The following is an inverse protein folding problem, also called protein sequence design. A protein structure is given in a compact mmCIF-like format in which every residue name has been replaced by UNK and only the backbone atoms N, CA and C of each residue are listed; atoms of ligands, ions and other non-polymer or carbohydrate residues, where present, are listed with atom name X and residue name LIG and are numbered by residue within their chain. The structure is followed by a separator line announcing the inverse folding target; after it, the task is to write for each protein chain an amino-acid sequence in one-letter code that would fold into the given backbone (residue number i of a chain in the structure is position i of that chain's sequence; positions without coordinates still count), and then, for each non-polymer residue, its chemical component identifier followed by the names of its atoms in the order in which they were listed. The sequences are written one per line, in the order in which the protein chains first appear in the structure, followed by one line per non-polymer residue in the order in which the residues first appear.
data_IF_550789345142
#
_entry.id   IF_550789345142
#
_cell.length_a   1.000
_cell.length_b   1.000
_cell.length_c   1.000
_cell.angle_alpha   90.00
_cell.angle_beta   90.00
_cell.angle_gamma   90.00
#
_symmetry.space_group_name_H-M   'P 1'
#
loop_
_entity.id
_entity.type
_entity.pdbx_description
1 polymer ?
#
# COMPACT_ATOMS: atom_id res chain seq x y z
N UNK A 1 -37.28 -8.10 -32.66
CA UNK A 1 -36.09 -7.10 -33.66
C UNK A 1 -35.42 -7.39 -32.35
N UNK A 2 -34.25 -7.83 -32.95
CA UNK A 2 -33.13 -7.80 -31.62
C UNK A 2 -31.92 -7.10 -32.74
N UNK A 3 -31.37 -5.80 -31.93
CA UNK A 3 -30.05 -5.26 -33.10
C UNK A 3 -28.84 -6.10 -32.42
N UNK A 4 -28.04 -6.69 -33.37
CA UNK A 4 -26.81 -6.68 -33.24
C UNK A 4 -25.99 -6.15 -33.03
N UNK A 5 -25.35 -5.54 -31.87
CA UNK A 5 -24.28 -4.91 -31.49
C UNK A 5 -23.28 -5.52 -31.33
N UNK A 6 -22.38 -5.35 -33.36
CA UNK A 6 -21.42 -5.41 -33.69
C UNK A 6 -20.35 -4.28 -32.75
N UNK A 7 -19.35 -4.64 -31.83
CA UNK A 7 -18.52 -4.04 -30.99
C UNK A 7 -17.25 -4.04 -32.49
N UNK A 8 -17.50 -2.69 -33.03
CA UNK A 8 -15.81 -2.77 -33.54
C UNK A 8 -14.44 -2.17 -33.36
N UNK A 9 -13.82 -2.54 -32.05
CA UNK A 9 -12.70 -2.23 -31.40
C UNK A 9 -11.43 -1.34 -32.41
N UNK A 10 -11.34 -0.33 -31.86
CA UNK A 10 -10.48 0.83 -32.79
C UNK A 10 -9.01 0.06 -32.71
N UNK A 11 -8.17 -0.50 -33.85
CA UNK A 11 -6.73 -0.71 -34.02
C UNK A 11 -5.98 0.40 -33.03
N UNK A 12 -5.35 0.03 -32.00
CA UNK A 12 -4.13 0.47 -31.35
C UNK A 12 -3.27 0.83 -32.93
N UNK A 13 -3.38 2.27 -33.22
CA UNK A 13 -2.24 2.55 -33.67
C UNK A 13 -0.75 3.27 -32.59
N UNK A 14 0.04 2.55 -32.82
CA UNK A 14 1.21 3.11 -31.49
C UNK A 14 2.12 4.39 -32.90
N UNK A 15 1.28 5.14 -33.03
CA UNK A 15 1.65 6.84 -33.49
C UNK A 15 2.26 7.51 -32.57
N UNK A 16 3.37 7.43 -31.41
CA UNK A 16 3.96 7.82 -30.83
C UNK A 16 4.62 9.13 -31.57
N UNK A 17 4.29 10.16 -31.34
CA UNK A 17 4.34 11.48 -31.80
C UNK A 17 5.09 12.13 -30.09
N UNK A 18 5.86 12.19 -30.59
CA UNK A 18 7.02 13.03 -29.36
C UNK A 18 6.67 14.38 -29.50
N UNK A 19 6.02 14.78 -28.31
CA UNK A 19 6.53 16.07 -28.58
C UNK A 19 5.92 16.76 -26.67
N UNK A 20 6.90 18.00 -26.23
CA UNK A 20 7.07 18.03 -24.65
C UNK A 20 5.99 19.06 -24.59
N UNK A 21 5.33 18.67 -22.56
CA UNK A 21 4.98 19.89 -22.09
C UNK A 21 3.88 19.33 -20.89
N UNK A 22 4.64 19.59 -19.90
CA UNK A 22 4.10 19.26 -18.71
C UNK A 22 2.53 19.85 -18.45
N UNK A 23 1.21 19.73 -19.20
CA UNK A 23 -0.03 20.50 -19.45
C UNK A 23 -0.79 19.67 -19.51
N UNK A 24 -0.71 18.04 -19.58
CA UNK A 24 -1.80 16.85 -19.85
C UNK A 24 -2.72 16.49 -18.22
N UNK A 25 -1.87 16.65 -17.36
CA UNK A 25 -1.85 15.67 -15.98
C UNK A 25 -2.52 17.08 -15.30
N UNK A 26 -2.40 18.17 -15.51
CA UNK A 26 -2.77 19.25 -14.71
C UNK A 26 -4.62 19.07 -14.77
N UNK A 27 -4.98 18.92 -16.08
CA UNK A 27 -6.40 19.09 -16.89
C UNK A 27 -7.09 18.03 -16.23
N UNK A 28 -6.53 16.83 -16.01
CA UNK A 28 -7.45 15.80 -15.75
C UNK A 28 -7.23 15.59 -14.41
N UNK A 29 -6.52 15.94 -13.24
CA UNK A 29 -6.44 16.02 -12.09
C UNK A 29 -7.44 17.17 -11.33
N UNK A 30 -7.36 18.13 -12.54
CA UNK A 30 -8.41 19.04 -11.86
C UNK A 30 -9.99 19.00 -12.49
N UNK A 31 -10.08 18.32 -13.38
CA UNK A 31 -11.37 17.52 -13.44
C UNK A 31 -11.78 16.58 -12.06
N UNK A 32 -11.07 15.50 -11.85
CA UNK A 32 -10.97 14.62 -10.81
C UNK A 32 -11.58 15.38 -9.47
N UNK A 33 -10.73 16.77 -9.14
CA UNK A 33 -10.90 17.36 -7.97
C UNK A 33 -12.62 18.04 -8.08
N UNK A 34 -12.66 18.29 -8.95
CA UNK A 34 -13.94 19.11 -9.60
C UNK A 34 -15.24 18.21 -9.23
N UNK A 35 -14.95 16.75 -10.14
CA UNK A 35 -15.87 15.35 -9.75
C UNK A 35 -16.26 15.42 -7.81
N UNK A 36 -15.11 15.44 -7.26
CA UNK A 36 -14.69 14.85 -5.67
C UNK A 36 -15.22 15.92 -4.85
N UNK A 37 -15.51 17.37 -5.05
CA UNK A 37 -16.16 18.11 -4.56
C UNK A 37 -17.60 18.35 -4.74
N UNK A 38 -18.00 18.00 -6.09
CA UNK A 38 -19.21 17.75 -6.39
C UNK A 38 -20.35 16.94 -5.82
N UNK A 39 -19.22 15.17 -5.62
CA UNK A 39 -19.72 14.26 -4.81
C UNK A 39 -19.51 14.26 -3.40
N UNK A 40 -19.17 15.02 -2.74
CA UNK A 40 -18.57 15.59 -1.34
C UNK A 40 -19.59 16.96 -1.28
N UNK A 41 -20.35 17.64 -2.12
CA UNK A 41 -20.88 18.64 -1.60
C UNK A 41 -22.60 17.88 -1.75
N UNK A 42 -22.91 16.77 -2.93
CA UNK A 42 -23.77 16.03 -2.86
C UNK A 42 -24.13 15.36 -1.72
N UNK A 43 -23.01 15.07 -1.30
CA UNK A 43 -23.51 13.43 0.46
C UNK A 43 -23.86 14.35 1.68
N UNK A 44 -25.47 13.76 1.30
CA UNK A 44 -26.42 14.19 2.00
C UNK A 44 -25.82 13.43 3.50
N UNK A 45 -25.36 13.81 4.59
CA UNK A 45 -24.96 12.60 5.70
C UNK A 45 -26.54 12.83 6.12
N UNK A 46 -26.94 11.39 5.88
CA UNK A 46 -28.30 10.66 6.66
C UNK A 46 -27.72 10.50 7.89
N UNK A 47 -29.03 11.06 9.16
CA UNK A 47 -28.76 10.62 10.20
C UNK A 47 -28.31 9.29 10.40
N UNK A 48 -27.84 8.97 11.41
CA UNK A 48 -27.08 7.81 11.64
C UNK A 48 -28.34 7.01 11.75
N UNK A 49 -28.34 6.02 10.69
CA UNK A 49 -29.54 5.09 11.11
C UNK A 49 -29.68 4.50 12.37
N UNK A 50 -31.11 4.34 13.27
CA UNK A 50 -31.00 3.54 14.68
C UNK A 50 -30.19 2.59 14.46
N UNK A 51 -29.12 2.05 15.28
CA UNK A 51 -28.23 0.79 15.35
C UNK A 51 -29.69 -0.46 14.85
N UNK A 52 -29.75 -1.03 13.58
CA UNK A 52 -30.72 -2.16 13.37
C UNK A 52 -29.26 -2.99 13.61
N UNK A 53 -29.67 -4.11 14.74
CA UNK A 53 -28.68 -5.00 15.45
C UNK A 53 -28.76 -6.01 14.18
N UNK A 54 -27.51 -6.15 13.70
CA UNK A 54 -27.37 -6.88 12.65
C UNK A 54 -26.94 -7.84 13.41
N UNK A 55 -26.79 -9.40 12.31
CA UNK A 55 -26.60 -10.75 13.38
C UNK A 55 -27.25 -11.78 14.21
N UNK A 56 -26.65 -11.93 15.12
CA UNK A 56 -27.13 -12.64 16.22
C UNK A 56 -27.74 -11.58 17.43
N UNK A 57 -29.18 -11.69 17.37
CA UNK A 57 -29.51 -10.68 18.57
C UNK A 57 -28.50 -11.46 19.77
N UNK A 58 -28.11 -10.28 20.79
CA UNK A 58 -27.49 -10.90 22.07
C UNK A 58 -28.29 -10.84 23.70
N UNK A 59 -29.42 -9.84 23.27
CA UNK A 59 -30.27 -9.47 24.26
C UNK A 59 -31.78 -9.19 23.73
N UNK A 60 -33.09 -9.13 24.41
CA UNK A 60 -33.93 -8.48 24.11
C UNK A 60 -34.10 -7.10 24.34
N UNK A 61 -34.96 -5.85 23.96
CA UNK A 61 -35.35 -4.92 24.31
C UNK A 61 -36.09 -4.89 25.49
N UNK A 62 -36.07 -6.16 26.38
CA UNK A 62 -36.33 -6.31 28.10
C UNK A 62 -35.77 -6.33 28.59
N UNK A 63 -34.18 -6.44 28.13
CA UNK A 63 -32.90 -6.67 28.81
C UNK A 63 -33.08 -8.47 29.42
N UNK A 64 -33.71 -9.25 28.85
CA UNK A 64 -33.99 -10.49 28.77
C UNK A 64 -32.91 -11.63 27.52
N UNK A 65 -32.66 -13.14 27.97
CA UNK A 65 -31.90 -13.79 27.23
C UNK A 65 -32.65 -14.03 26.15
N UNK A 66 -32.10 -13.69 24.57
CA UNK A 66 -33.10 -13.96 23.54
C UNK A 66 -32.78 -16.09 23.61
N UNK A 67 -34.39 -16.10 23.00
CA UNK A 67 -34.50 -17.58 22.80
C UNK A 67 -34.60 -18.25 21.44
N UNK A 68 -34.05 -19.37 21.28
CA UNK A 68 -33.85 -20.05 19.82
C UNK A 68 -35.83 -20.82 19.71
N UNK A 69 -36.58 -20.68 19.34
CA UNK A 69 -38.07 -21.33 19.15
C UNK A 69 -38.13 -21.91 17.45
N UNK A 70 -38.70 -23.07 17.21
CA UNK A 70 -39.14 -23.09 15.86
C UNK A 70 -40.22 -23.06 15.52
N UNK A 71 -40.81 -22.46 14.20
CA UNK A 71 -41.70 -22.08 13.40
C UNK A 71 -42.18 -23.26 13.13
N UNK A 72 -43.59 -23.55 13.70
CA UNK A 72 -44.91 -24.32 13.54
C UNK A 72 -46.23 -24.08 12.24
N UNK A 73 -45.76 -23.10 11.42
CA UNK A 73 -46.52 -22.21 10.71
C UNK A 73 -46.20 -23.06 9.51
N UNK A 74 -47.56 -23.31 8.70
CA UNK A 74 -47.49 -23.83 7.50
C UNK A 74 -46.91 -22.88 6.20
N UNK A 75 -47.14 -21.75 6.38
CA UNK A 75 -45.66 -21.15 5.28
C UNK A 75 -43.92 -21.69 6.08
N UNK A 76 -43.52 -21.29 7.37
CA UNK A 76 -42.43 -21.74 7.81
C UNK A 76 -41.78 -23.00 8.35
N UNK A 77 -42.84 -24.43 8.17
CA UNK A 77 -42.57 -25.40 9.11
C UNK A 77 -41.41 -25.70 9.29
N UNK A 78 -41.04 -25.93 10.75
CA UNK A 78 -39.64 -26.32 11.15
C UNK A 78 -38.10 -25.40 10.93
N UNK A 79 -38.85 -23.85 10.58
CA UNK A 79 -37.94 -23.22 10.36
C UNK A 79 -37.17 -22.34 11.93
N UNK A 80 -36.38 -21.76 12.23
CA UNK A 80 -35.64 -21.26 13.74
C UNK A 80 -35.85 -20.11 13.94
N UNK A 81 -36.55 -19.39 14.63
CA UNK A 81 -36.13 -18.11 14.99
C UNK A 81 -35.66 -17.12 16.42
N UNK A 82 -35.13 -16.46 16.63
CA UNK A 82 -35.22 -15.89 18.01
C UNK A 82 -36.44 -15.12 18.19
N UNK A 83 -36.57 -15.42 19.51
CA UNK A 83 -37.95 -14.39 20.46
C UNK A 83 -37.52 -14.41 21.91
N UNK A 84 -38.46 -13.46 22.46
CA UNK A 84 -38.38 -13.74 24.04
C UNK A 84 -39.48 -14.49 24.64
N UNK A 85 -38.95 -14.96 26.04
CA UNK A 85 -39.81 -15.18 27.26
C UNK A 85 -41.07 -15.18 27.11
N UNK A 86 -40.78 -12.94 27.60
CA UNK A 86 -41.90 -12.04 27.42
C UNK A 86 -42.38 -11.78 26.66
N UNK A 87 -42.50 -11.95 25.37
CA UNK A 87 -43.03 -11.71 24.23
C UNK A 87 -44.47 -11.61 24.09
N UNK A 88 -45.41 -12.17 25.00
CA UNK A 88 -46.77 -11.69 25.35
C UNK A 88 -46.87 -10.85 26.29
N UNK A 89 -46.09 -9.54 27.13
CA UNK A 89 -46.39 -8.76 27.58
C UNK A 89 -46.83 -7.43 27.18
N UNK A 90 -47.09 -7.67 26.01
CA UNK A 90 -47.49 -6.49 25.31
C UNK A 90 -46.74 -5.00 24.76
N UNK A 91 -45.07 -5.68 24.97
CA UNK A 91 -43.98 -4.51 24.75
C UNK A 91 -43.30 -5.55 23.42
N UNK A 92 -42.49 -4.33 22.93
CA UNK A 92 -41.75 -4.55 21.73
C UNK A 92 -40.64 -5.33 22.37
N UNK A 93 -40.65 -6.85 21.59
CA UNK A 93 -39.48 -8.04 21.92
C UNK A 93 -38.71 -8.68 20.91
N UNK A 94 -37.36 -8.90 20.73
CA UNK A 94 -36.46 -9.40 19.82
C UNK A 94 -37.14 -10.27 19.01
N UNK A 95 -37.61 -10.15 17.88
CA UNK A 95 -37.89 -11.62 16.74
C UNK A 95 -37.28 -11.42 15.68
N UNK A 96 -36.54 -12.57 14.98
CA UNK A 96 -35.10 -12.52 13.92
C UNK A 96 -35.15 -13.96 13.56
N UNK A 97 -35.51 -14.27 12.15
CA UNK A 97 -35.03 -15.55 12.28
C UNK A 97 -33.75 -15.88 12.04
N UNK A 98 -33.69 -17.35 11.79
CA UNK A 98 -32.16 -17.70 12.49
C UNK A 98 -31.05 -17.66 11.46
N UNK A 99 -31.92 -18.13 10.09
CA UNK A 99 -30.76 -18.01 9.25
C UNK A 99 -30.99 -16.87 8.47
N UNK A 100 -31.61 -16.00 8.42
CA UNK A 100 -31.15 -14.08 8.47
C UNK A 100 -29.92 -13.65 8.77
N UNK A 101 -30.44 -14.04 10.90
CA UNK A 101 -28.71 -14.05 11.87
C UNK A 101 -27.57 -14.59 11.55
N UNK A 102 -27.59 -15.98 10.89
CA UNK A 102 -26.36 -16.18 10.23
C UNK A 102 -26.09 -15.51 9.03
N UNK A 103 -26.78 -15.31 8.34
CA UNK A 103 -26.37 -14.55 7.30
C UNK A 103 -25.47 -13.66 7.38
N UNK A 104 -26.53 -12.74 8.36
CA UNK A 104 -25.44 -11.54 8.69
C UNK A 104 -24.28 -11.53 9.01
N UNK A 105 -24.11 -12.31 9.97
CA UNK A 105 -22.80 -12.71 10.78
C UNK A 105 -22.21 -13.01 9.63
N UNK A 106 -22.11 -14.39 8.56
CA UNK A 106 -21.30 -14.60 7.58
C UNK A 106 -20.81 -13.52 7.02
N UNK A 107 -21.81 -12.67 6.57
CA UNK A 107 -21.98 -11.38 5.89
C UNK A 107 -20.50 -10.35 6.35
N UNK A 108 -20.78 -10.15 7.31
CA UNK A 108 -19.68 -9.27 8.60
C UNK A 108 -18.60 -9.90 8.60
N UNK A 109 -18.30 -10.67 8.90
CA UNK A 109 -16.95 -12.07 8.91
C UNK A 109 -16.48 -12.09 7.46
N UNK A 110 -17.03 -12.46 6.75
CA UNK A 110 -16.71 -12.19 5.07
C UNK A 110 -16.40 -11.13 5.05
N UNK A 111 -16.38 -9.87 5.54
CA UNK A 111 -16.10 -8.33 4.81
C UNK A 111 -14.73 -8.40 6.00
N UNK A 112 -14.48 -8.38 7.29
CA UNK A 112 -13.34 -8.77 8.33
C UNK A 112 -12.17 -9.26 7.75
N UNK A 113 -12.63 -10.83 7.73
CA UNK A 113 -11.81 -11.25 6.87
C UNK A 113 -11.28 -10.89 4.96
N UNK A 114 -12.03 -10.35 4.27
CA UNK A 114 -11.28 -9.58 3.15
C UNK A 114 -10.23 -8.46 3.73
N UNK A 115 -10.88 -7.58 4.72
CA UNK A 115 -9.65 -6.58 5.14
C UNK A 115 -8.64 -7.41 5.78
N UNK A 116 -8.47 -8.52 6.71
CA UNK A 116 -8.04 -8.50 7.19
C UNK A 116 -6.60 -9.26 6.19
N UNK A 117 -6.91 -10.27 5.12
CA UNK A 117 -6.28 -10.25 4.13
C UNK A 117 -5.71 -9.30 3.60
N UNK A 118 -6.13 -8.27 3.10
CA UNK A 118 -5.41 -6.81 2.19
C UNK A 118 -4.71 -6.71 3.21
N UNK A 119 -4.67 -6.46 4.72
CA UNK A 119 -3.60 -6.21 5.52
C UNK A 119 -2.56 -6.96 5.85
N UNK A 120 -2.55 -8.21 5.67
CA UNK A 120 -1.95 -9.65 5.69
C UNK A 120 -1.03 -9.19 4.23
N UNK A 121 -1.18 -8.93 3.00
CA UNK A 121 -0.95 -9.21 1.46
C UNK A 121 0.08 -7.18 1.64
N UNK A 122 -0.44 -6.37 2.27
CA UNK A 122 0.53 -5.21 2.52
C UNK A 122 1.53 -5.48 3.80
N UNK A 123 1.25 -5.86 4.49
CA UNK A 123 2.50 -6.60 5.53
C UNK A 123 3.67 -7.81 4.20
N UNK A 124 3.05 -8.43 3.71
CA UNK A 124 4.40 -8.79 2.59
C UNK A 124 4.95 -7.70 2.12
N UNK A 125 4.48 -6.69 1.45
CA UNK A 125 4.88 -5.59 0.62
C UNK A 125 6.28 -5.33 1.84
N UNK A 126 6.06 -4.91 3.07
CA UNK A 126 6.48 -4.29 3.96
C UNK A 126 8.40 -5.42 4.03
N UNK A 127 7.91 -6.68 4.24
CA UNK A 127 9.06 -7.81 4.26
C UNK A 127 9.36 -7.48 3.31
N UNK A 128 9.15 -7.31 1.73
CA UNK A 128 10.11 -7.48 0.75
C UNK A 128 10.60 -5.89 0.93
N UNK A 129 10.67 -4.94 1.17
CA UNK A 129 10.73 -3.76 1.57
C UNK A 129 12.37 -3.93 2.33
N UNK A 130 12.22 -4.13 3.34
CA UNK A 130 13.04 -4.86 4.47
C UNK A 130 14.37 -5.57 3.63
N UNK A 131 13.91 -6.56 2.89
CA UNK A 131 14.55 -7.77 2.14
C UNK A 131 15.42 -6.75 1.54
N UNK A 132 14.89 -5.60 0.50
CA UNK A 132 16.29 -4.91 -0.23
C UNK A 132 16.86 -4.06 0.36
N UNK A 133 16.38 -3.58 1.63
CA UNK A 133 17.17 -2.57 2.22
C UNK A 133 18.25 -3.05 2.83
N UNK A 134 18.27 -4.61 3.58
CA UNK A 134 19.06 -5.15 3.78
C UNK A 134 20.19 -5.18 2.41
N UNK A 135 19.96 -5.71 1.16
CA UNK A 135 20.69 -5.66 0.17
C UNK A 135 21.43 -4.62 -0.45
N UNK A 136 20.75 -3.27 0.00
CA UNK A 136 21.25 -2.13 -0.18
C UNK A 136 22.51 -1.66 0.76
N UNK A 137 22.25 -1.98 1.90
CA UNK A 137 23.51 -2.08 3.20
C UNK A 137 24.49 -3.03 2.72
N UNK A 138 24.56 -4.28 2.06
CA UNK A 138 25.88 -5.23 2.11
C UNK A 138 26.18 -4.45 0.84
N UNK A 139 25.79 -4.10 -0.10
CA UNK A 139 26.12 -3.59 -1.24
C UNK A 139 27.57 -2.15 -0.78
N UNK A 140 26.43 -1.52 0.03
CA UNK A 140 27.15 0.13 0.46
C UNK A 140 28.15 -0.85 1.06
N UNK A 141 27.89 -1.51 2.12
CA UNK A 141 29.41 -1.85 2.90
C UNK A 141 30.54 -2.60 1.97
N UNK A 142 30.57 -2.92 0.85
CA UNK A 142 31.34 -3.80 0.15
C UNK A 142 31.40 -2.38 -0.96
N UNK A 143 30.95 -1.40 -1.35
CA UNK A 143 31.86 -0.28 -2.00
C UNK A 143 32.77 0.76 -1.04
N UNK A 144 32.34 0.73 0.22
CA UNK A 144 33.16 1.89 1.31
C UNK A 144 34.07 0.52 1.38
N UNK A 145 34.22 -0.64 1.67
CA UNK A 145 35.62 -1.55 1.51
C UNK A 145 35.89 -1.74 0.12
N UNK A 146 35.73 -1.39 -0.85
CA UNK A 146 36.56 -1.27 -1.79
C UNK A 146 37.19 0.37 -2.64
N UNK A 147 36.61 1.48 -1.73
CA UNK A 147 36.81 2.78 -1.71
C UNK A 147 38.30 2.94 -0.74
N UNK A 148 38.32 2.27 0.49
CA UNK A 148 38.95 2.33 0.96
C UNK A 148 40.31 1.41 0.76
N UNK A 149 40.56 0.33 0.09
CA UNK A 149 41.75 -0.09 -0.87
C UNK A 149 42.06 0.66 -1.63
N UNK A 150 40.61 1.02 -2.76
CA UNK A 150 41.14 2.02 -3.75
C UNK A 150 42.43 3.20 -3.37
N UNK A 151 41.49 3.92 -2.26
CA UNK A 151 42.87 4.68 -1.65
C UNK A 151 44.09 4.64 -1.20
N UNK A 152 44.05 3.63 -0.20
CA UNK A 152 45.49 2.96 0.07
C UNK A 152 45.93 2.62 -1.27
N UNK A 153 45.68 2.32 -2.28
CA UNK A 153 46.67 2.34 -3.46
C UNK A 153 46.98 3.71 -4.03
N UNK A 154 46.18 4.59 -4.18
CA UNK A 154 46.05 5.41 -4.85
C UNK A 154 47.43 6.88 -3.92
N UNK A 155 47.31 6.55 -2.64
CA UNK A 155 48.69 6.83 -1.42
C UNK A 155 49.56 6.49 -1.64
N UNK A 156 49.39 5.25 -1.62
CA UNK A 156 51.06 4.41 -1.97
C UNK A 156 51.70 5.00 -3.62
N UNK A 157 50.50 4.91 -4.54
CA UNK A 157 51.27 5.97 -5.87
C UNK A 157 51.47 7.12 -6.04
N UNK A 158 51.11 7.95 -4.80
CA UNK A 158 51.26 9.12 -5.10
C UNK A 158 52.68 9.35 -4.17
N UNK A 159 52.72 8.32 -2.69
CA UNK A 159 53.54 8.60 -2.21
C UNK A 159 55.35 8.27 -3.07
N UNK A 160 55.13 7.22 -3.71
CA UNK A 160 56.58 6.88 -4.83
C UNK A 160 56.78 7.58 -5.40
N UNK A 161 55.39 8.06 -6.28
CA UNK A 161 56.24 8.85 -7.56
C UNK A 161 56.56 10.31 -7.16
N UNK A 162 56.01 10.87 -5.73
CA UNK A 162 56.69 11.73 -5.34
C UNK A 162 57.89 12.26 -4.56
N UNK A 163 57.94 10.74 -4.17
CA UNK A 163 59.78 10.61 -3.67
C UNK A 163 60.64 10.35 -5.08
N UNK A 164 60.44 10.04 -5.68
CA UNK A 164 61.30 10.13 -6.99
C UNK A 164 61.09 11.62 -7.78
N UNK A 165 60.26 12.10 -7.80
CA UNK A 165 60.47 13.53 -8.52
C UNK A 165 61.10 14.46 -7.40
N UNK A 166 61.58 14.27 -6.41
CA UNK A 166 61.91 15.08 -5.67
C UNK A 166 63.22 14.89 -6.03
N UNK A 167 63.71 14.15 -5.93
CA UNK A 167 65.06 12.85 -6.11
C UNK A 167 65.98 13.77 -7.37
N UNK A 168 64.48 13.77 -8.40
CA UNK A 168 65.08 13.88 -9.85
C UNK A 168 65.76 15.37 -9.82
N UNK A 169 64.45 16.11 -9.00
CA UNK A 169 64.55 17.57 -9.08
C UNK A 169 66.01 18.00 -8.44
N UNK A 170 66.51 16.96 -7.19
CA UNK A 170 67.10 17.89 -6.77
C UNK A 170 68.92 17.11 -7.35
N UNK A 171 68.65 16.27 -8.15
CA UNK A 171 70.11 15.63 -8.99
C UNK A 171 69.94 16.86 -9.89
N UNK A 172 68.96 17.16 -10.34
CA UNK A 172 68.97 18.13 -11.60
C UNK A 172 69.75 19.81 -11.11
N UNK A 173 69.13 20.00 -10.03
CA UNK A 173 69.67 21.18 -9.58
C UNK A 173 71.28 21.07 -9.10
N UNK A 174 72.18 19.97 -8.50
CA UNK A 174 73.40 19.45 -8.55
C UNK A 174 73.89 19.79 -9.45
N UNK A 175 73.37 19.49 -10.79
CA UNK A 175 74.27 19.45 -12.00
C UNK A 175 74.07 20.94 -12.64
N UNK A 176 73.12 21.64 -12.37
CA UNK A 176 73.23 22.63 -12.76
C UNK A 176 73.95 23.75 -11.89
N UNK A 177 74.14 23.27 -10.59
CA UNK A 177 75.23 24.40 -9.96
C UNK A 177 76.47 23.76 -10.15
N UNK A 178 77.27 22.18 -10.18
CA UNK A 178 78.47 22.07 -10.89
C UNK A 178 78.64 22.44 -12.07
N UNK A 179 77.90 22.66 -13.24
CA UNK A 179 78.22 23.18 -14.30
C UNK A 179 78.20 24.62 -14.60
N UNK A 180 77.94 25.70 -13.42
CA UNK A 180 77.45 27.15 -13.20
C UNK A 180 79.03 27.33 -12.31
N UNK A 181 79.37 26.26 -11.84
CA UNK A 181 81.05 26.39 -11.18
C UNK A 181 82.14 25.79 -11.83
N UNK A 182 81.81 25.37 -13.08
CA UNK A 182 82.76 25.07 -13.72
C UNK A 182 83.42 26.12 -15.21
N UNK A 183 82.00 26.96 -15.22
CA UNK A 183 82.25 27.45 -15.85
C UNK A 183 82.92 28.82 -15.51
N UNK A 184 83.25 29.18 -14.25
CA UNK A 184 83.62 30.65 -13.66
C UNK A 184 85.17 30.47 -13.25
#
# INVERSE_FOLDING_TARGET
MGVDYSYSQPSQDDSYGHDSGDSGCSEIEAAIQMDQAEIDAARRQYPPQPEVEFGFPKECYCGGEPLVATSYTTNDPGRRFYTCENRDDGDCHVWKWWDVAVMEEMRDMGTQYRLLSEKVDSLSCVTEYETCLNQVKDLHYETEQKVLRLEKIVFELGKKNGFEFIVGVMVFVVVIIGMVLMFK
#
